data_IF_649913155487
#
_entry.id   IF_649913155487
#
_cell.length_a   1.000
_cell.length_b   1.000
_cell.length_c   1.000
_cell.angle_alpha   90.00
_cell.angle_beta   90.00
_cell.angle_gamma   90.00
#
_symmetry.space_group_name_H-M   'P 1'
#
loop_
_entity.id
_entity.type
_entity.pdbx_description
1 polymer ?
#
# COMPACT_ATOMS: atom_id res chain seq x y z
N UNK A 1 -8.89 1.27 -41.65
CA UNK A 1 -8.27 1.02 -40.25
C UNK A 1 -6.94 1.20 -40.21
N UNK A 2 -6.70 2.18 -39.47
CA UNK A 2 -5.42 2.67 -38.59
C UNK A 2 -5.47 1.83 -37.00
N UNK A 3 -4.60 0.90 -36.95
CA UNK A 3 -3.82 0.44 -35.90
C UNK A 3 -3.42 1.06 -35.18
N UNK A 4 -3.70 2.34 -34.41
CA UNK A 4 -2.96 2.98 -33.33
C UNK A 4 -2.29 2.16 -32.23
N UNK A 5 -0.79 2.04 -32.50
CA UNK A 5 -0.50 1.39 -31.37
C UNK A 5 -0.16 2.07 -30.34
N UNK A 6 -1.20 1.98 -29.22
CA UNK A 6 -0.96 2.73 -27.77
C UNK A 6 0.30 2.54 -27.66
N UNK A 7 1.67 3.57 -27.91
CA UNK A 7 2.78 3.56 -26.94
C UNK A 7 2.25 3.63 -25.68
N UNK A 8 2.85 2.21 -24.88
CA UNK A 8 2.93 2.51 -23.30
C UNK A 8 4.29 2.89 -23.14
N UNK A 9 4.57 4.22 -22.94
CA UNK A 9 5.64 4.98 -22.42
C UNK A 9 6.02 4.84 -20.77
N UNK A 10 6.79 3.79 -20.46
CA UNK A 10 7.36 3.31 -19.23
C UNK A 10 7.94 5.12 -19.13
N UNK A 11 7.34 5.79 -18.55
CA UNK A 11 7.78 6.89 -17.78
C UNK A 11 8.49 6.41 -16.73
N UNK A 12 9.63 6.96 -16.28
CA UNK A 12 10.35 7.03 -15.38
C UNK A 12 9.93 7.99 -14.18
N UNK A 13 9.05 7.42 -13.55
CA UNK A 13 8.29 8.62 -12.72
C UNK A 13 9.46 8.59 -11.72
N UNK A 14 10.47 9.61 -11.14
CA UNK A 14 11.18 10.15 -10.61
C UNK A 14 10.84 10.87 -9.27
N UNK A 15 9.52 10.45 -8.71
CA UNK A 15 9.29 10.47 -7.61
C UNK A 15 10.01 9.77 -6.38
N UNK A 16 10.42 10.51 -6.02
CA UNK A 16 11.15 9.40 -4.67
C UNK A 16 9.84 8.31 -3.85
N UNK A 17 10.71 7.59 -3.63
CA UNK A 17 10.62 6.34 -2.83
C UNK A 17 10.06 6.49 -1.61
N UNK A 18 8.97 6.52 -0.94
CA UNK A 18 8.73 7.08 0.86
C UNK A 18 8.86 5.71 1.11
N UNK A 19 8.12 4.55 0.57
CA UNK A 19 7.57 3.23 1.49
C UNK A 19 7.52 2.12 0.37
N UNK A 20 7.79 1.04 0.82
CA UNK A 20 7.32 -0.34 -0.30
C UNK A 20 6.91 -1.29 0.83
N UNK A 21 5.86 -2.10 0.34
CA UNK A 21 5.30 -3.23 1.11
C UNK A 21 3.91 -3.91 0.54
N UNK A 22 3.19 -4.35 1.34
CA UNK A 22 2.14 -5.02 0.86
C UNK A 22 0.75 -4.80 1.43
N UNK A 23 -0.11 -4.81 -0.11
CA UNK A 23 -1.44 -4.09 0.10
C UNK A 23 -2.19 -5.01 1.36
N UNK A 24 -3.24 -4.26 2.55
CA UNK A 24 -3.79 -4.73 3.55
C UNK A 24 -5.19 -3.90 3.37
N UNK A 25 -6.14 -4.30 3.91
CA UNK A 25 -7.66 -3.55 4.03
C UNK A 25 -8.58 -4.54 4.78
N UNK A 26 -9.85 -3.99 4.76
CA UNK A 26 -10.87 -5.14 5.71
C UNK A 26 -11.63 -6.25 5.24
N UNK A 27 -11.84 -7.29 5.84
CA UNK A 27 -12.78 -8.08 4.96
C UNK A 27 -14.52 -7.59 4.75
N UNK A 28 -14.75 -8.35 4.01
CA UNK A 28 -16.23 -8.25 4.08
C UNK A 28 -17.18 -8.80 5.17
N UNK A 29 -17.33 -7.26 5.99
CA UNK A 29 -18.03 -7.61 7.24
C UNK A 29 -17.45 -7.16 8.66
N UNK A 30 -16.07 -6.93 8.88
CA UNK A 30 -15.15 -5.98 9.56
C UNK A 30 -16.07 -4.80 9.53
N UNK A 31 -16.34 -4.47 10.82
CA UNK A 31 -16.73 -3.17 11.63
C UNK A 31 -15.60 -2.24 11.84
N UNK A 32 -15.46 -1.36 11.29
CA UNK A 32 -14.37 -0.44 11.84
C UNK A 32 -12.92 -0.47 10.77
N UNK A 33 -12.75 -1.24 9.97
CA UNK A 33 -11.97 -1.41 9.10
C UNK A 33 -11.86 -0.34 7.66
N UNK A 34 -10.97 -0.12 7.44
CA UNK A 34 -10.62 0.93 6.27
C UNK A 34 -11.53 0.42 5.04
N UNK A 35 -11.98 1.86 4.42
CA UNK A 35 -12.99 1.62 3.64
C UNK A 35 -12.14 1.10 2.19
N UNK A 36 -10.98 1.86 2.15
CA UNK A 36 -9.77 1.49 0.85
C UNK A 36 -9.18 0.87 1.28
N UNK A 37 -8.01 -0.09 0.00
CA UNK A 37 -7.31 -1.01 1.00
C UNK A 37 -5.92 -0.02 0.79
N UNK A 38 -5.20 0.23 1.72
CA UNK A 38 -3.33 0.67 1.84
C UNK A 38 -2.21 -0.14 1.88
N UNK A 39 -1.48 0.45 2.30
CA UNK A 39 0.05 -0.04 1.44
C UNK A 39 0.50 -0.25 3.27
N UNK A 40 0.87 -1.22 3.90
CA UNK A 40 0.96 -1.88 5.12
C UNK A 40 2.79 -2.08 4.91
N UNK A 41 3.63 -1.22 5.79
CA UNK A 41 5.08 -1.31 5.72
C UNK A 41 5.88 -2.57 5.94
N UNK A 42 6.67 -3.00 5.01
CA UNK A 42 7.51 -4.22 5.53
C UNK A 42 7.99 -4.46 6.85
N UNK A 43 7.88 -3.20 7.54
CA UNK A 43 8.97 -3.08 8.90
C UNK A 43 7.53 -2.27 9.79
N UNK A 44 6.79 -2.86 9.91
CA UNK A 44 5.48 -2.14 11.15
C UNK A 44 6.22 -2.37 12.71
N UNK A 45 5.82 -1.22 13.20
CA UNK A 45 5.95 -1.08 15.08
C UNK A 45 5.15 -1.85 15.70
N UNK A 46 5.70 -3.18 15.95
CA UNK A 46 4.54 -3.95 16.78
C UNK A 46 4.68 -3.31 17.95
N UNK A 47 3.47 -3.13 18.76
CA UNK A 47 3.07 -3.02 20.44
C UNK A 47 1.88 -3.51 20.46
N UNK A 48 1.88 -4.31 21.74
CA UNK A 48 0.61 -4.56 22.52
C UNK A 48 -0.30 -3.31 22.33
N UNK A 49 -1.37 -3.73 21.75
CA UNK A 49 -2.42 -2.58 22.15
C UNK A 49 -3.30 -3.20 23.00
N UNK A 50 -3.95 -2.56 23.94
CA UNK A 50 -4.90 -2.97 24.88
C UNK A 50 -6.48 -2.34 24.35
N UNK A 51 -6.89 -3.35 23.39
CA UNK A 51 -8.19 -2.78 22.64
C UNK A 51 -9.15 -3.72 22.30
N UNK A 52 -10.32 -3.35 21.84
CA UNK A 52 -11.16 -4.09 21.60
C UNK A 52 -11.10 -4.78 20.23
N UNK A 53 -11.29 -6.17 19.74
CA UNK A 53 -11.28 -6.50 18.43
C UNK A 53 -12.09 -6.26 17.16
N UNK A 54 -12.08 -4.80 17.22
CA UNK A 54 -12.58 -4.06 16.19
C UNK A 54 -11.60 -3.59 15.13
N UNK A 55 -11.97 -3.30 13.90
CA UNK A 55 -10.94 -2.71 13.12
C UNK A 55 -9.60 -3.54 12.19
N UNK A 56 -9.83 -4.43 12.12
CA UNK A 56 -8.77 -5.70 11.51
C UNK A 56 -8.41 -5.42 10.52
N UNK A 57 -7.44 -5.97 9.91
CA UNK A 57 -6.25 -5.40 9.09
C UNK A 57 -6.15 -6.55 8.22
N UNK A 58 -6.33 -6.64 7.40
CA UNK A 58 -5.96 -7.99 6.30
C UNK A 58 -4.78 -7.92 5.34
N UNK A 59 -3.95 -8.57 5.09
CA UNK A 59 -3.58 -8.75 3.72
C UNK A 59 -4.41 -8.74 2.74
N UNK A 60 -3.72 -8.43 1.38
CA UNK A 60 -4.59 -8.67 0.02
C UNK A 60 -3.59 -9.63 -0.31
N UNK A 61 -4.26 -10.61 -1.57
CA UNK A 61 -3.58 -11.94 -2.25
C UNK A 61 -3.95 -11.69 -3.59
N UNK A 62 -3.41 -12.25 -4.50
CA UNK A 62 -3.71 -12.30 -6.26
C UNK A 62 -4.48 -13.46 -5.87
N UNK A 63 -6.14 -13.26 -6.75
CA UNK A 63 -6.81 -14.53 -6.43
C UNK A 63 -6.79 -14.83 -8.19
N UNK A 64 -5.02 -14.35 -9.01
CA UNK A 64 -5.28 -14.69 -10.43
C UNK A 64 -3.88 -15.00 -10.44
N UNK A 65 -3.48 -16.14 -11.66
CA UNK A 65 -2.34 -15.71 -12.30
C UNK A 65 -1.90 -14.36 -13.18
N UNK A 66 -2.76 -13.40 -13.31
CA UNK A 66 -2.90 -12.82 -14.57
C UNK A 66 -1.30 -11.84 -13.86
N UNK A 67 -1.13 -11.25 -12.96
CA UNK A 67 0.10 -10.57 -13.14
C UNK A 67 1.81 -11.43 -13.58
N UNK A 68 1.59 -12.74 -12.93
CA UNK A 68 2.79 -13.68 -13.33
C UNK A 68 2.30 -14.72 -13.28
N UNK A 69 3.29 -15.66 -13.70
CA UNK A 69 2.98 -17.53 -13.96
C UNK A 69 2.83 -18.43 -11.82
N UNK A 70 3.04 -17.66 -10.98
CA UNK A 70 3.23 -18.20 -9.82
C UNK A 70 2.52 -16.59 -8.83
N UNK A 71 1.60 -16.20 -9.42
CA UNK A 71 0.90 -14.86 -8.84
C UNK A 71 0.15 -15.20 -7.95
N UNK A 72 -0.61 -16.74 -8.45
CA UNK A 72 -2.28 -17.15 -7.52
C UNK A 72 -1.33 -17.16 -6.08
N UNK A 73 -2.55 -16.83 -5.14
CA UNK A 73 -2.26 -16.86 -3.40
C UNK A 73 -0.76 -15.92 -2.94
N UNK A 74 -0.37 -14.89 -4.25
CA UNK A 74 1.26 -14.26 -3.64
C UNK A 74 0.63 -12.98 -2.86
N UNK A 75 1.19 -12.37 -2.17
CA UNK A 75 0.76 -11.23 -1.21
C UNK A 75 0.89 -9.74 -2.56
N UNK A 76 -0.18 -9.00 -2.66
CA UNK A 76 -0.18 -8.08 -3.45
C UNK A 76 0.39 -6.85 -3.33
N UNK A 77 1.69 -6.54 -3.91
CA UNK A 77 3.28 -5.37 -3.62
C UNK A 77 2.24 -3.93 -3.50
N UNK A 78 3.15 -3.34 -3.11
CA UNK A 78 2.32 -1.73 -3.25
C UNK A 78 3.90 -0.87 -2.81
N UNK A 79 3.81 -0.04 -3.43
CA UNK A 79 5.27 1.50 -2.76
C UNK A 79 4.26 2.89 -2.97
N UNK A 80 4.41 3.17 -2.28
CA UNK A 80 4.34 5.10 -1.71
C UNK A 80 5.42 5.81 -1.76
N UNK A 81 5.07 6.87 -3.12
CA UNK A 81 5.56 7.54 -3.50
C UNK A 81 5.48 9.04 -3.41
N UNK A 82 6.24 9.69 -3.28
CA UNK A 82 6.06 11.25 -2.75
C UNK A 82 5.82 12.09 -4.10
N UNK A 83 4.38 12.52 -4.34
CA UNK A 83 4.68 13.77 -5.60
C UNK A 83 5.21 14.78 -5.31
N UNK A 84 5.88 15.30 -6.01
CA UNK A 84 6.88 16.83 -5.86
C UNK A 84 5.83 17.45 -6.62
N UNK A 85 4.62 17.84 -6.96
CA UNK A 85 3.83 18.98 -7.21
C UNK A 85 2.67 19.99 -5.95
N UNK A 86 2.47 18.74 -5.10
CA UNK A 86 1.75 18.96 -3.88
C UNK A 86 1.97 18.81 -2.58
N UNK A 87 1.94 19.47 -1.49
CA UNK A 87 2.49 19.24 0.01
C UNK A 87 1.48 18.35 0.43
N UNK A 88 2.01 17.16 1.04
CA UNK A 88 0.99 15.56 1.64
C UNK A 88 1.32 15.53 3.01
N UNK A 89 0.61 15.32 3.87
CA UNK A 89 0.53 14.74 5.00
C UNK A 89 0.54 13.31 4.90
N UNK A 90 1.01 12.29 5.35
CA UNK A 90 0.50 10.67 5.30
C UNK A 90 0.56 10.35 6.37
N UNK A 91 -0.76 9.19 6.54
CA UNK A 91 -0.42 8.53 8.27
C UNK A 91 0.32 7.16 7.52
N UNK A 92 1.12 6.29 8.31
CA UNK A 92 1.80 5.03 7.52
C UNK A 92 0.67 4.01 8.18
N UNK A 93 0.27 3.23 8.32
CA UNK A 93 0.07 2.30 8.94
C UNK A 93 0.72 1.35 9.50
N UNK A 94 0.38 1.33 10.75
CA UNK A 94 1.35 0.20 11.51
C UNK A 94 3.11 1.03 11.90
N UNK A 95 2.41 1.99 11.88
CA UNK A 95 3.82 2.76 11.96
C UNK A 95 3.54 3.34 13.29
N UNK A 96 4.58 3.87 14.69
CA UNK A 96 4.10 5.32 15.68
C UNK A 96 5.53 5.81 15.40
N UNK A 97 6.64 5.50 14.77
CA UNK A 97 7.57 6.36 14.68
C UNK A 97 7.93 7.09 13.07
N UNK A 98 8.21 8.09 12.97
CA UNK A 98 8.67 8.35 11.12
C UNK A 98 9.61 7.96 11.11
N UNK A 99 9.95 7.72 9.52
CA UNK A 99 11.01 7.17 9.09
C UNK A 99 11.87 8.09 9.20
N UNK A 100 13.38 7.98 8.99
CA UNK A 100 14.66 8.89 8.76
C UNK A 100 14.08 9.69 8.41
N UNK A 101 14.46 11.66 8.60
CA UNK A 101 13.67 12.26 7.59
C UNK A 101 12.93 12.92 7.71
N UNK A 102 11.60 12.99 8.43
CA UNK A 102 10.29 12.80 8.65
C UNK A 102 10.14 13.43 9.65
N UNK A 103 9.03 14.45 9.93
CA UNK A 103 8.61 14.63 11.47
C UNK A 103 7.15 14.44 11.44
N UNK A 104 6.92 14.86 12.69
CA UNK A 104 5.30 13.91 12.81
C UNK A 104 4.81 15.91 13.01
N UNK A 105 3.74 16.28 12.37
CA UNK A 105 3.17 17.50 12.31
C UNK A 105 2.82 17.62 13.71
#
# INVERSE_FOLDING_TARGET
>A
MRKTRSSVSIGVMTAPLLSVGYTGGGYAGDVGAPPEPVCLPLDPNFGKTSGEDYGRMHGAEFMTNFFASNSLNQDVPCAVCRDNKASSVIMIPGKNRCYKGWNME
#
